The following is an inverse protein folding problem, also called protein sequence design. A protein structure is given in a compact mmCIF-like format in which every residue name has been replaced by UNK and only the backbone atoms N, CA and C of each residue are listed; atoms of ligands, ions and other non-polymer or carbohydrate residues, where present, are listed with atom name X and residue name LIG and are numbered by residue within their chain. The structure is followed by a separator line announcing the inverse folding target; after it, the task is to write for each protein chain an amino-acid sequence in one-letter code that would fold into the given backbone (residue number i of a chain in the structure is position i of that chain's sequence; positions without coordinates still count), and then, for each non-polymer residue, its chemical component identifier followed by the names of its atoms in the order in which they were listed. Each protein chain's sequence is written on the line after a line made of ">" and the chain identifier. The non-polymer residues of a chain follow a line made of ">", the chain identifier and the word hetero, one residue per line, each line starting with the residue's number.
data_IF_294165596825
#
_entry.id   IF_294165596825
#
_cell.length_a   1.000
_cell.length_b   1.000
_cell.length_c   1.000
_cell.angle_alpha   90.00
_cell.angle_beta   90.00
_cell.angle_gamma   90.00
#
_symmetry.space_group_name_H-M   'P 1'
#
loop_
_entity.id
_entity.type
_entity.pdbx_description
1 polymer ?
#
# COMPACT_ATOMS: atom_id res chain seq x y z
N UNK A 1 17.46 -39.62 34.24
CA UNK A 1 17.71 -39.67 33.17
C UNK A 1 16.23 -38.70 31.96
N UNK A 2 15.15 -39.40 32.44
CA UNK A 2 13.95 -38.76 31.76
C UNK A 2 13.83 -37.48 32.04
N UNK A 3 14.20 -36.34 32.90
CA UNK A 3 13.51 -35.66 33.66
C UNK A 3 14.30 -34.39 32.56
N UNK A 4 15.80 -34.69 31.88
CA UNK A 4 16.96 -33.90 31.11
C UNK A 4 16.36 -34.33 30.15
N UNK A 5 15.83 -35.39 29.36
CA UNK A 5 15.28 -35.56 27.97
C UNK A 5 13.91 -34.81 27.74
N UNK A 6 12.75 -34.62 28.63
CA UNK A 6 11.72 -33.79 28.84
C UNK A 6 12.38 -32.32 28.52
N UNK A 7 12.94 -31.84 29.30
CA UNK A 7 13.50 -30.32 29.27
C UNK A 7 14.19 -30.10 27.73
N UNK A 8 14.91 -31.20 27.17
CA UNK A 8 15.30 -30.93 26.35
C UNK A 8 14.47 -30.89 24.53
N UNK A 9 13.48 -31.65 24.86
CA UNK A 9 12.39 -32.09 24.12
C UNK A 9 11.67 -30.40 24.24
N UNK A 10 11.39 -30.04 25.10
CA UNK A 10 10.52 -28.89 25.07
C UNK A 10 11.43 -27.47 24.90
N UNK A 11 12.59 -27.43 25.02
CA UNK A 11 13.08 -26.53 24.55
C UNK A 11 13.15 -26.37 22.88
N UNK A 12 12.97 -27.70 22.30
CA UNK A 12 13.43 -27.56 20.71
C UNK A 12 11.53 -27.49 20.16
N UNK A 13 10.70 -27.04 20.98
CA UNK A 13 9.09 -27.33 20.16
C UNK A 13 9.54 -25.30 19.98
N UNK A 14 9.69 -24.70 20.69
CA UNK A 14 10.16 -22.97 21.00
C UNK A 14 10.43 -22.75 19.70
N UNK A 15 11.64 -23.20 19.22
CA UNK A 15 11.99 -22.53 17.73
C UNK A 15 11.00 -23.00 16.23
N UNK A 16 10.24 -23.20 16.62
CA UNK A 16 8.92 -23.83 15.87
C UNK A 16 8.16 -22.54 15.34
N UNK A 17 8.20 -21.55 15.78
CA UNK A 17 7.45 -20.50 15.53
C UNK A 17 8.08 -19.20 14.19
N UNK A 18 8.50 -19.68 13.26
CA UNK A 18 9.05 -18.98 11.89
C UNK A 18 8.27 -17.64 11.77
N UNK A 19 8.59 -16.74 12.65
CA UNK A 19 7.65 -15.28 12.23
C UNK A 19 8.21 -14.89 10.79
N UNK A 20 7.99 -15.36 9.69
CA UNK A 20 8.26 -14.60 8.28
C UNK A 20 7.62 -13.14 8.56
N UNK A 21 8.19 -12.59 8.77
CA UNK A 21 7.66 -11.02 8.24
C UNK A 21 7.42 -11.05 7.10
N UNK A 22 6.55 -10.51 6.66
CA UNK A 22 6.29 -10.74 4.90
C UNK A 22 7.25 -9.48 4.75
N UNK A 23 8.22 -9.62 3.83
CA UNK A 23 8.69 -8.54 3.80
C UNK A 23 8.13 -7.77 2.73
N UNK A 24 8.58 -6.42 1.96
CA UNK A 24 7.97 -6.03 1.36
C UNK A 24 8.18 -6.67 -0.13
N UNK A 25 8.11 -6.44 -0.97
CA UNK A 25 8.32 -7.35 -2.05
C UNK A 25 9.16 -6.74 -2.84
N UNK A 26 10.42 -7.72 -3.16
CA UNK A 26 11.78 -7.29 -3.84
C UNK A 26 11.17 -6.14 -5.05
N UNK A 27 12.25 -5.07 -4.87
CA UNK A 27 11.50 -4.42 -6.17
C UNK A 27 12.55 -4.80 -7.58
N UNK A 28 12.38 -4.78 -8.64
CA UNK A 28 12.95 -5.57 -9.68
C UNK A 28 13.88 -4.41 -10.55
N UNK A 29 13.83 -3.39 -10.01
CA UNK A 29 13.64 -2.18 -10.43
C UNK A 29 14.99 -1.24 -9.62
N UNK A 30 15.97 -0.82 -10.48
CA UNK A 30 16.84 0.07 -9.53
C UNK A 30 16.70 1.81 -10.05
N UNK A 31 16.22 2.28 -10.98
CA UNK A 31 15.69 3.48 -11.54
C UNK A 31 14.20 3.57 -12.03
N UNK A 32 13.61 4.78 -11.43
CA UNK A 32 12.36 5.06 -11.79
C UNK A 32 12.61 6.56 -12.44
N UNK A 33 11.19 7.29 -13.22
CA UNK A 33 10.58 8.12 -13.19
C UNK A 33 9.42 8.28 -12.75
N UNK A 34 8.75 9.55 -12.33
CA UNK A 34 7.74 9.93 -11.39
C UNK A 34 7.53 11.16 -12.32
N UNK A 35 6.07 10.77 -13.10
CA UNK A 35 5.42 11.85 -14.43
C UNK A 35 4.40 12.26 -13.79
N UNK A 36 3.43 13.05 -14.53
CA UNK A 36 1.88 13.65 -14.26
C UNK A 36 1.60 14.32 -13.20
N UNK A 37 1.19 14.58 -12.03
CA UNK A 37 0.40 15.42 -10.99
C UNK A 37 1.13 15.06 -10.15
N UNK A 38 1.70 16.11 -9.45
CA UNK A 38 2.44 15.98 -8.25
C UNK A 38 1.27 15.99 -6.80
N UNK A 39 0.93 14.31 -6.30
CA UNK A 39 -0.26 13.99 -5.80
C UNK A 39 0.27 13.96 -4.20
N UNK A 40 -0.47 13.60 -3.40
CA UNK A 40 -0.30 13.13 -1.99
C UNK A 40 0.19 11.91 -2.08
N UNK A 41 0.05 10.85 -2.54
CA UNK A 41 0.67 9.67 -3.32
C UNK A 41 2.11 9.53 -3.39
N UNK A 42 2.46 10.90 -4.50
CA UNK A 42 3.95 10.78 -4.79
C UNK A 42 5.11 11.06 -3.72
N UNK A 43 4.68 11.60 -2.72
CA UNK A 43 5.01 11.99 -1.67
C UNK A 43 5.16 10.69 -1.03
N UNK A 44 4.75 10.10 -0.73
CA UNK A 44 4.74 8.46 -0.01
C UNK A 44 5.55 7.38 -0.44
N UNK A 45 5.07 7.65 -2.31
CA UNK A 45 6.21 7.15 -3.07
C UNK A 45 7.07 7.02 -2.89
N UNK A 46 7.44 8.34 -2.98
CA UNK A 46 8.87 8.68 -3.25
C UNK A 46 9.98 8.23 -1.77
N UNK A 47 8.97 8.26 -0.91
CA UNK A 47 9.60 8.12 0.27
C UNK A 47 9.60 6.72 0.82
N UNK A 48 8.78 5.71 0.10
CA UNK A 48 9.08 3.85 -0.12
C UNK A 48 10.00 3.44 -1.02
N UNK A 49 10.33 4.39 -2.20
CA UNK A 49 11.63 4.45 -3.46
C UNK A 49 12.62 4.40 -2.37
N UNK A 50 12.36 5.59 -2.33
CA UNK A 50 14.13 6.03 -1.47
C UNK A 50 14.58 4.92 0.02
N UNK A 51 13.65 4.35 0.58
CA UNK A 51 13.72 3.27 1.54
C UNK A 51 14.28 1.71 1.25
N UNK A 52 13.84 1.64 -0.12
CA UNK A 52 14.05 0.32 -1.07
C UNK A 52 15.44 0.73 -2.17
N UNK A 53 16.33 1.99 -1.53
CA UNK A 53 17.39 1.97 -2.60
C UNK A 53 17.18 2.51 -4.23
N UNK A 54 16.08 2.85 -4.46
CA UNK A 54 15.36 2.84 -5.80
C UNK A 54 15.77 4.06 -6.10
N UNK A 55 16.50 4.69 -6.99
CA UNK A 55 16.73 5.87 -7.36
C UNK A 55 15.81 6.49 -8.17
N UNK A 56 15.00 7.61 -8.13
CA UNK A 56 14.24 9.01 -8.68
C UNK A 56 15.31 9.96 -9.74
N UNK A 57 15.11 9.28 -11.11
CA UNK A 57 15.75 10.10 -12.00
C UNK A 57 14.76 10.48 -13.03
N UNK A 58 15.59 11.56 -13.91
CA UNK A 58 14.71 12.63 -14.56
C UNK A 58 14.05 11.26 -16.40
N UNK A 59 13.10 11.74 -16.66
CA UNK A 59 12.82 10.84 -17.97
C UNK A 59 13.95 10.97 -19.08
N UNK A 60 14.79 12.12 -19.40
CA UNK A 60 15.46 12.00 -20.19
C UNK A 60 16.90 10.33 -19.82
N UNK A 61 17.45 10.27 -18.49
CA UNK A 61 18.21 9.96 -17.38
C UNK A 61 17.92 8.17 -18.34
N UNK A 62 16.62 7.86 -18.96
CA UNK A 62 16.63 6.16 -19.27
C UNK A 62 16.39 5.90 -18.10
N UNK A 63 15.17 6.15 -17.50
CA UNK A 63 14.92 5.13 -16.01
C UNK A 63 14.46 3.98 -16.43
N UNK A 64 14.78 2.15 -15.83
CA UNK A 64 13.71 1.41 -15.80
C UNK A 64 12.40 1.47 -16.09
N UNK A 65 11.99 2.28 -14.96
CA UNK A 65 10.86 2.40 -14.99
C UNK A 65 10.33 3.85 -15.08
N UNK A 66 9.08 3.89 -15.92
CA UNK A 66 8.19 5.05 -15.87
C UNK A 66 7.19 4.78 -15.17
N UNK A 67 6.56 5.86 -14.68
CA UNK A 67 5.45 6.06 -13.90
C UNK A 67 4.44 7.27 -14.34
N UNK A 68 3.37 7.74 -14.69
CA UNK A 68 3.12 8.55 -14.51
C UNK A 68 1.49 8.33 -13.63
N UNK A 69 0.95 9.62 -12.96
CA UNK A 69 0.10 9.60 -12.08
C UNK A 69 -0.89 10.77 -12.57
N UNK A 70 -2.40 10.51 -12.42
CA UNK A 70 -3.09 11.27 -12.96
C UNK A 70 -4.15 11.83 -12.30
N UNK A 71 -4.48 10.93 -11.19
CA UNK A 71 -5.20 11.34 -10.11
C UNK A 71 -5.20 10.56 -8.73
N UNK A 72 -5.85 11.00 -7.94
CA UNK A 72 -5.42 10.84 -6.51
C UNK A 72 -7.16 11.20 -6.21
N UNK A 73 -7.91 9.96 -5.86
CA UNK A 73 -9.18 10.46 -5.35
C UNK A 73 -9.95 9.72 -3.93
N UNK A 74 -10.20 10.41 -2.70
CA UNK A 74 -10.30 9.82 -1.48
C UNK A 74 -11.95 9.82 -1.53
N UNK A 75 -12.78 9.30 -1.14
CA UNK A 75 -14.05 9.09 -0.82
C UNK A 75 -14.28 8.72 0.14
N UNK A 76 -15.62 8.64 0.88
CA UNK A 76 -16.42 8.40 2.06
C UNK A 76 -18.00 8.33 1.93
N UNK A 77 -18.70 7.01 1.79
CA UNK A 77 -19.87 7.02 1.32
C UNK A 77 -20.48 6.36 2.73
N UNK A 78 -21.52 6.59 3.12
CA UNK A 78 -22.78 6.48 4.25
C UNK A 78 -22.88 4.59 3.63
N UNK A 79 -22.08 3.64 4.27
CA UNK A 79 -22.73 2.40 4.64
C UNK A 79 -23.86 1.76 4.94
N UNK A 80 -24.25 2.78 6.49
CA UNK A 80 -25.26 1.71 7.30
C UNK A 80 -25.87 3.33 7.81
N UNK A 81 -26.90 3.16 8.39
CA UNK A 81 -27.89 3.83 9.11
C UNK A 81 -28.27 2.93 10.40
N UNK A 82 -28.44 3.23 11.41
CA UNK A 82 -28.89 2.90 12.67
C UNK A 82 -30.65 3.06 12.77
N UNK A 83 -31.54 2.21 13.28
CA UNK A 83 -32.78 1.99 13.24
C UNK A 83 -33.63 3.56 13.29
N UNK A 84 -32.71 4.89 14.15
CA UNK A 84 -33.33 6.00 13.99
C UNK A 84 -32.59 6.89 13.09
N UNK A 85 -32.33 6.51 12.27
CA UNK A 85 -31.70 7.35 10.72
C UNK A 85 -30.17 7.71 11.09
N UNK A 86 -29.73 7.53 11.94
CA UNK A 86 -27.77 7.84 12.26
C UNK A 86 -27.35 7.20 12.03
N UNK A 87 -25.97 7.63 11.08
CA UNK A 87 -24.84 6.74 10.59
C UNK A 87 -24.28 5.79 11.82
N UNK A 88 -24.19 4.60 11.13
CA UNK A 88 -24.01 3.89 11.88
C UNK A 88 -21.88 3.04 11.08
N UNK A 89 -22.19 3.54 9.86
CA UNK A 89 -20.99 2.73 9.00
C UNK A 89 -20.64 3.83 7.84
N UNK A 90 -19.16 4.35 7.58
CA UNK A 90 -18.86 4.48 6.41
C UNK A 90 -18.03 3.51 5.88
N UNK A 91 -18.54 3.86 4.45
CA UNK A 91 -17.02 2.89 3.56
C UNK A 91 -16.13 4.16 3.19
N UNK A 92 -15.29 3.89 3.11
CA UNK A 92 -13.94 5.10 2.23
C UNK A 92 -13.10 4.17 1.59
N UNK A 93 -12.85 5.08 0.43
CA UNK A 93 -12.60 4.22 -0.89
C UNK A 93 -11.37 5.30 -1.13
N UNK A 94 -10.24 5.03 -1.49
CA UNK A 94 -8.81 5.72 -1.94
C UNK A 94 -8.55 5.00 -3.44
N UNK A 95 -8.76 6.29 -4.49
CA UNK A 95 -8.11 5.39 -5.48
C UNK A 95 -7.02 5.99 -6.28
N UNK A 96 -5.96 5.44 -6.84
CA UNK A 96 -5.14 6.21 -7.58
C UNK A 96 -5.18 5.75 -9.27
N UNK A 97 -5.07 6.81 -9.86
CA UNK A 97 -4.69 6.23 -10.97
C UNK A 97 -3.87 6.81 -12.21
N UNK A 98 -3.19 5.58 -12.84
CA UNK A 98 -1.84 5.23 -13.34
C UNK A 98 -1.37 5.03 -14.65
N UNK A 99 -0.50 5.05 -14.85
CA UNK A 99 0.40 3.93 -16.02
C UNK A 99 1.41 4.28 -15.93
N UNK A 100 1.98 2.98 -16.68
CA UNK A 100 3.96 2.80 -16.29
C UNK A 100 4.37 2.06 -18.14
N UNK A 101 5.24 2.60 -18.12
CA UNK A 101 5.76 1.98 -18.95
C UNK A 101 7.79 2.02 -18.60
N UNK A 102 8.33 0.17 -19.24
CA UNK A 102 9.35 -0.31 -18.75
C UNK A 102 10.06 0.81 -19.77
N UNK A 103 11.82 0.06 -19.70
CA UNK A 103 12.96 0.70 -20.92
C UNK A 103 12.29 -0.13 -22.27
N UNK A 104 12.38 -1.17 -21.64
CA UNK A 104 11.96 -1.99 -22.93
C UNK A 104 10.70 -2.23 -24.06
N UNK A 105 9.60 -1.13 -23.64
CA UNK A 105 8.63 -0.89 -23.93
C UNK A 105 8.71 0.62 -24.85
N UNK A 106 8.04 0.42 -26.41
CA UNK A 106 8.06 2.01 -26.86
C UNK A 106 6.88 2.24 -26.41
N UNK A 107 5.88 1.93 -25.79
CA UNK A 107 4.79 2.62 -25.54
C UNK A 107 4.21 2.35 -24.54
N UNK A 108 3.32 2.90 -23.33
CA UNK A 108 2.69 2.98 -22.29
C UNK A 108 2.05 1.76 -22.12
N UNK A 109 1.43 1.80 -21.17
CA UNK A 109 0.52 0.64 -20.69
C UNK A 109 -0.65 1.40 -20.71
N UNK A 110 -2.07 0.59 -20.67
CA UNK A 110 -3.38 1.08 -20.49
C UNK A 110 -3.19 2.01 -19.23
N UNK A 111 -3.92 2.91 -18.74
CA UNK A 111 -4.56 3.36 -17.64
C UNK A 111 -4.89 2.58 -16.59
N UNK A 112 -3.99 2.34 -15.21
CA UNK A 112 -4.49 1.19 -14.50
C UNK A 112 -5.05 2.34 -12.96
N UNK A 113 -5.72 1.11 -12.40
CA UNK A 113 -6.45 1.86 -11.43
C UNK A 113 -6.24 1.39 -10.05
N UNK A 114 -5.41 1.64 -9.14
CA UNK A 114 -4.77 0.91 -7.56
C UNK A 114 -6.35 1.65 -6.82
N UNK A 115 -6.90 0.31 -6.10
CA UNK A 115 -8.32 0.75 -5.12
C UNK A 115 -7.91 0.25 -4.05
N UNK A 116 -8.64 0.48 -3.11
CA UNK A 116 -8.31 0.18 -1.85
C UNK A 116 -10.02 0.68 -1.02
N UNK A 117 -10.27 -0.27 -0.37
CA UNK A 117 -11.42 0.19 0.36
C UNK A 117 -11.42 -0.45 2.26
N UNK A 118 -12.42 0.39 2.72
CA UNK A 118 -12.39 -0.09 4.17
C UNK A 118 -13.94 0.32 4.62
N UNK A 119 -14.22 -0.36 5.46
CA UNK A 119 -15.70 0.03 6.13
C UNK A 119 -15.01 0.37 7.34
N UNK A 120 -15.58 2.13 8.16
CA UNK A 120 -15.42 2.32 9.29
C UNK A 120 -16.88 2.53 10.17
N UNK A 121 -16.95 1.96 11.25
CA UNK A 121 -17.71 1.86 12.59
C UNK A 121 -17.96 3.49 12.73
N UNK A 122 -19.29 4.04 12.76
CA UNK A 122 -19.12 5.48 13.27
C UNK A 122 -19.84 5.71 14.65
N UNK A 123 -19.36 6.27 15.44
CA UNK A 123 -20.38 6.93 16.99
C UNK A 123 -19.94 8.32 17.64
N UNK A 124 -20.91 8.64 17.34
CA UNK A 124 -21.01 10.44 17.90
C UNK A 124 -20.59 10.74 19.37
N UNK A 125 -20.80 9.63 20.17
CA UNK A 125 -19.99 8.96 21.80
C UNK A 125 -18.60 9.31 21.80
N UNK A 126 -18.36 9.15 21.29
CA UNK A 126 -16.49 8.87 20.94
C UNK A 126 -15.78 9.55 19.11
N UNK A 127 -16.25 10.91 19.10
CA UNK A 127 -15.86 12.10 17.84
C UNK A 127 -13.98 11.88 17.68
N UNK A 128 -13.50 12.34 19.03
CA UNK A 128 -12.14 12.52 19.36
C UNK A 128 -11.38 10.88 18.68
N UNK A 129 -12.14 9.83 19.64
CA UNK A 129 -11.23 8.40 18.95
C UNK A 129 -11.55 7.99 17.45
N UNK A 130 -12.94 8.37 16.81
CA UNK A 130 -12.89 8.00 15.65
C UNK A 130 -12.26 8.91 14.39
N UNK A 131 -12.04 9.90 14.93
CA UNK A 131 -10.97 10.82 13.85
C UNK A 131 -9.81 10.35 14.09
N UNK A 132 -9.01 9.90 15.06
CA UNK A 132 -7.84 9.21 15.29
C UNK A 132 -7.77 8.04 14.37
N UNK A 133 -8.78 7.38 14.73
CA UNK A 133 -9.30 5.67 14.02
C UNK A 133 -9.29 5.93 12.32
N UNK A 134 -10.14 7.16 11.60
CA UNK A 134 -10.43 7.50 10.06
C UNK A 134 -8.74 7.75 10.13
N UNK A 135 -8.14 8.72 10.71
CA UNK A 135 -6.52 9.15 10.59
C UNK A 135 -6.30 7.43 9.62
N UNK A 136 -5.58 6.86 10.94
CA UNK A 136 -4.88 5.41 10.76
C UNK A 136 -5.34 4.21 9.25
N UNK A 137 -7.09 4.61 9.23
CA UNK A 137 -7.17 4.10 8.16
C UNK A 137 -6.91 4.54 7.06
N UNK A 138 -7.13 5.88 6.63
CA UNK A 138 -6.62 6.49 5.85
C UNK A 138 -4.90 6.22 5.46
N UNK A 139 -3.83 6.47 6.19
CA UNK A 139 -2.59 5.98 6.08
C UNK A 139 -2.58 5.02 5.71
N UNK A 140 -3.28 3.77 6.33
CA UNK A 140 -3.10 2.50 6.00
C UNK A 140 -3.48 2.04 4.31
N UNK A 141 -4.47 2.80 4.21
CA UNK A 141 -4.91 2.72 2.61
C UNK A 141 -3.80 3.30 1.37
N UNK A 142 -3.42 4.41 2.20
CA UNK A 142 -2.40 4.98 1.28
C UNK A 142 -1.17 3.79 1.51
N UNK A 143 -0.74 3.43 1.67
CA UNK A 143 0.17 2.19 2.36
C UNK A 143 0.13 0.87 1.53
N UNK A 144 -0.93 0.26 1.62
CA UNK A 144 -1.42 -0.45 0.88
C UNK A 144 -1.64 -0.70 -0.62
N UNK A 145 -1.88 0.55 -1.20
CA UNK A 145 -2.15 1.21 -2.50
C UNK A 145 -0.54 1.28 -3.26
N UNK A 146 0.26 1.86 -2.15
CA UNK A 146 1.84 1.81 -2.45
C UNK A 146 2.20 -0.02 -3.24
N UNK A 147 1.99 -0.81 -2.13
CA UNK A 147 2.22 -2.03 -2.04
C UNK A 147 1.63 -3.03 -3.23
N UNK A 148 0.84 -2.53 -3.50
CA UNK A 148 -0.46 -2.80 -4.57
C UNK A 148 0.35 -2.43 -5.99
N UNK A 149 0.73 -1.10 -6.32
CA UNK A 149 1.34 -0.33 -7.22
C UNK A 149 2.78 -1.49 -7.65
N UNK A 150 3.67 -1.73 -6.43
CA UNK A 150 4.86 -2.19 -6.37
C UNK A 150 4.31 -4.02 -7.44
N UNK A 151 3.38 -4.37 -6.63
CA UNK A 151 3.01 -5.86 -6.96
C UNK A 151 2.34 -6.29 -8.52
N UNK A 152 1.78 -4.83 -8.50
CA UNK A 152 1.53 -4.85 -10.14
C UNK A 152 2.50 -4.73 -11.16
N UNK A 153 3.60 -3.59 -11.20
CA UNK A 153 4.71 -3.38 -11.71
C UNK A 153 5.31 -4.59 -11.97
N UNK A 154 5.88 -5.31 -10.97
CA UNK A 154 6.55 -6.79 -10.69
C UNK A 154 6.13 -7.61 -12.04
N UNK A 155 4.77 -7.98 -12.19
CA UNK A 155 4.18 -8.73 -12.97
C UNK A 155 4.43 -7.89 -14.88
N UNK A 156 5.08 -6.59 -14.55
CA UNK A 156 5.15 -6.10 -15.86
C UNK A 156 6.32 -5.83 -15.77
N UNK A 157 7.28 -5.89 -15.18
CA UNK A 157 8.69 -6.25 -15.39
C UNK A 157 9.49 -7.52 -15.68
N UNK A 158 8.72 -8.57 -15.63
CA UNK A 158 9.18 -10.10 -15.65
C UNK A 158 9.45 -10.36 -17.39
#
# INVERSE_FOLDING_TARGET
>A
MHKKFITLLTLLMITSCGFHLRGMTEISFKTVSLEGKELSFTKNLKKTLASNKVAIVLPTENPELRVELFSEESEKRILSLSGQGLVREFEVFYRVRYRVKTADSETWSQENVLETRRDFTYSDANLIGKEEEERQLNESMHNEAITNLFNQIQLVTK
#
